data_IF_987777698683
#
_entry.id   IF_987777698683
#
_cell.length_a   1.000
_cell.length_b   1.000
_cell.length_c   1.000
_cell.angle_alpha   90.00
_cell.angle_beta   90.00
_cell.angle_gamma   90.00
#
_symmetry.space_group_name_H-M   'P 1'
#
loop_
_entity.id
_entity.type
_entity.pdbx_description
1 polymer ?
#
# COMPACT_ATOMS: atom_id res chain seq x y z
N UNK A 1 18.90 -6.46 1.44
CA UNK A 1 18.62 -6.06 0.42
C UNK A 1 17.02 -5.56 0.79
N UNK A 2 16.39 -4.67 1.17
CA UNK A 2 15.17 -4.56 1.61
C UNK A 2 14.78 -3.73 -0.15
N UNK A 3 15.47 -4.12 -1.31
CA UNK A 3 14.49 -3.23 -2.32
C UNK A 3 13.87 -4.05 -2.87
N UNK A 4 12.61 -4.00 -2.88
CA UNK A 4 11.42 -4.62 -3.83
C UNK A 4 10.88 -3.90 -4.78
N UNK A 5 10.30 -4.06 -5.79
CA UNK A 5 9.43 -3.94 -6.28
C UNK A 5 7.99 -4.22 -6.48
N UNK A 6 7.24 -3.13 -6.42
CA UNK A 6 5.61 -2.69 -6.34
C UNK A 6 4.87 -2.84 -7.03
N UNK A 7 3.73 -2.61 -7.43
CA UNK A 7 2.99 -2.43 -8.56
C UNK A 7 1.20 -2.20 -7.67
N UNK A 8 1.05 -0.97 -8.39
CA UNK A 8 -0.48 -1.01 -8.07
C UNK A 8 -1.39 -1.32 -9.46
N UNK A 9 -2.78 -2.31 -9.37
CA UNK A 9 -3.04 -2.48 -10.73
C UNK A 9 -4.10 -1.80 -10.48
N UNK A 10 -4.49 -1.26 -11.60
CA UNK A 10 -6.25 -0.63 -12.13
C UNK A 10 -6.59 -1.46 -13.07
N UNK A 11 -7.79 -1.72 -12.76
CA UNK A 11 -8.55 -2.94 -13.58
C UNK A 11 -10.08 -1.77 -13.98
N UNK A 12 -10.39 -1.66 -15.54
CA UNK A 12 -11.28 -1.52 -15.94
C UNK A 12 -12.48 -0.97 -15.61
N UNK A 13 -12.78 0.00 -15.66
CA UNK A 13 -14.34 0.35 -14.61
C UNK A 13 -15.49 0.36 -15.43
N UNK A 14 -15.97 -0.83 -15.86
CA UNK A 14 -16.77 -1.28 -17.03
C UNK A 14 -18.07 -2.48 -16.42
N UNK A 15 -18.67 -2.14 -16.64
CA UNK A 15 -19.57 -4.05 -16.24
C UNK A 15 -18.81 -4.94 -16.84
N UNK A 16 -18.99 -6.40 -15.75
CA UNK A 16 -18.52 -7.37 -16.18
C UNK A 16 -19.42 -8.27 -15.79
N UNK A 17 -19.85 -9.22 -17.12
CA UNK A 17 -20.63 -10.36 -17.15
C UNK A 17 -20.75 -11.20 -15.74
N UNK A 18 -19.48 -11.88 -15.36
CA UNK A 18 -19.30 -12.12 -14.35
C UNK A 18 -17.90 -11.49 -13.47
N UNK A 19 -18.24 -12.65 -12.09
CA UNK A 19 -16.72 -12.55 -11.34
C UNK A 19 -15.87 -13.41 -12.07
N UNK A 20 -15.60 -14.11 -13.12
CA UNK A 20 -14.79 -15.01 -13.80
C UNK A 20 -14.12 -14.02 -14.92
N UNK A 21 -15.15 -13.28 -15.42
CA UNK A 21 -14.56 -12.36 -16.61
C UNK A 21 -13.83 -11.00 -15.82
N UNK A 22 -14.40 -10.83 -14.93
CA UNK A 22 -13.43 -9.76 -14.16
C UNK A 22 -12.20 -10.30 -13.54
N UNK A 23 -12.09 -11.65 -12.70
CA UNK A 23 -11.02 -11.77 -12.44
C UNK A 23 -9.73 -12.25 -13.96
N UNK A 24 -10.67 -12.36 -14.71
CA UNK A 24 -9.91 -13.06 -16.52
C UNK A 24 -9.04 -11.81 -16.79
N UNK A 25 -9.22 -10.50 -16.31
CA UNK A 25 -8.41 -9.27 -16.43
C UNK A 25 -7.93 -8.75 -15.37
N UNK A 26 -8.12 -9.18 -14.21
CA UNK A 26 -6.41 -9.60 -12.86
C UNK A 26 -5.86 -10.22 -13.36
N UNK A 27 -6.02 -11.70 -13.80
CA UNK A 27 -4.91 -12.38 -14.24
C UNK A 27 -3.96 -12.25 -15.31
N UNK A 28 -4.67 -11.18 -16.40
CA UNK A 28 -3.76 -10.48 -17.09
C UNK A 28 -2.95 -9.50 -17.26
N UNK A 29 -3.62 -8.67 -15.88
CA UNK A 29 -2.61 -7.57 -15.30
C UNK A 29 -1.52 -8.07 -14.65
N UNK A 30 -1.93 -9.18 -13.59
CA UNK A 30 -1.08 -10.17 -13.02
C UNK A 30 0.78 -10.10 -13.17
N UNK A 31 -0.31 -11.54 -14.73
CA UNK A 31 1.28 -11.62 -15.82
C UNK A 31 1.56 -10.64 -15.89
N UNK A 32 1.34 -9.58 -16.49
CA UNK A 32 2.07 -8.52 -16.94
C UNK A 32 3.29 -8.12 -16.04
N UNK A 33 2.64 -7.40 -15.10
CA UNK A 33 2.88 -7.29 -13.70
C UNK A 33 4.25 -7.86 -13.25
N UNK A 34 3.91 -9.20 -12.98
CA UNK A 34 5.04 -10.25 -13.16
C UNK A 34 6.49 -10.31 -13.89
N UNK A 35 6.29 -10.17 -15.16
CA UNK A 35 6.73 -10.39 -16.57
C UNK A 35 8.00 -9.19 -16.30
N UNK A 36 7.59 -7.86 -15.72
CA UNK A 36 8.45 -6.90 -15.33
C UNK A 36 9.20 -7.13 -14.21
N UNK A 37 9.06 -8.08 -13.25
CA UNK A 37 10.15 -8.70 -12.07
C UNK A 37 9.13 -7.95 -10.79
N UNK A 38 8.06 -7.63 -10.87
CA UNK A 38 7.28 -7.31 -9.99
C UNK A 38 7.50 -8.43 -8.99
N UNK A 39 7.53 -8.09 -7.32
CA UNK A 39 7.55 -9.38 -6.23
C UNK A 39 6.06 -9.22 -5.61
N UNK A 40 5.25 -7.78 -5.32
CA UNK A 40 4.35 -7.39 -4.86
C UNK A 40 2.97 -6.94 -5.58
N UNK A 41 1.89 -7.25 -5.86
CA UNK A 41 0.77 -6.55 -6.35
C UNK A 41 -0.26 -6.53 -5.82
N UNK A 42 -0.90 -4.99 -5.71
CA UNK A 42 -2.20 -4.70 -5.21
C UNK A 42 -3.17 -4.57 -6.22
N UNK A 43 -4.68 -4.94 -5.84
CA UNK A 43 -6.02 -4.56 -6.41
C UNK A 43 -6.42 -3.48 -6.21
N UNK A 44 -7.56 -3.61 -6.53
CA UNK A 44 -8.54 -1.86 -6.00
C UNK A 44 -9.29 -2.86 -5.17
N UNK A 45 -9.64 -1.47 -4.59
CA UNK A 45 -11.15 -2.53 -3.57
C UNK A 45 -12.57 -3.33 -4.07
N UNK A 46 -12.58 -3.99 -3.62
CA UNK A 46 -13.90 -4.83 -3.57
C UNK A 46 -13.75 -5.14 -5.32
N UNK A 47 -13.28 -6.15 -5.55
CA UNK A 47 -12.88 -6.81 -6.98
C UNK A 47 -13.56 -7.45 -6.84
N UNK A 48 -14.61 -8.08 -6.28
CA UNK A 48 -16.17 -8.92 -6.16
C UNK A 48 -17.19 -8.25 -6.63
N UNK A 49 -17.28 -7.02 -6.45
CA UNK A 49 -18.55 -5.83 -6.87
C UNK A 49 -18.28 -5.48 -8.89
N UNK A 50 -18.78 -6.26 -9.43
CA UNK A 50 -18.82 -5.94 -10.64
C UNK A 50 -20.03 -5.73 -11.52
N UNK A 51 -20.70 -5.07 -10.82
CA UNK A 51 -22.15 -4.64 -11.64
C UNK A 51 -23.04 -2.85 -11.34
N UNK A 52 -21.68 -2.52 -10.66
CA UNK A 52 -21.97 -1.50 -9.88
C UNK A 52 -22.56 -0.37 -11.01
N UNK A 53 -21.95 -0.46 -12.70
CA UNK A 53 -22.79 0.76 -13.62
C UNK A 53 -24.11 0.00 -14.19
N UNK A 54 -24.59 -1.04 -13.64
CA UNK A 54 -25.95 -1.40 -13.35
C UNK A 54 -27.19 -0.85 -13.58
N UNK A 55 -28.07 0.35 -14.25
CA UNK A 55 -29.01 1.14 -14.12
C UNK A 55 -30.47 -0.17 -13.97
N UNK A 56 -30.97 -0.40 -12.92
CA UNK A 56 -32.22 -1.22 -12.07
C UNK A 56 -31.97 -2.60 -11.85
N UNK A 57 -32.64 -2.80 -11.21
CA UNK A 57 -32.62 -3.90 -10.18
C UNK A 57 -32.08 -5.35 -10.04
N UNK A 58 -30.99 -5.14 -9.15
CA UNK A 58 -30.10 -6.32 -8.17
C UNK A 58 -30.26 -5.85 -7.16
N UNK A 59 -30.86 -6.68 -6.08
CA UNK A 59 -30.65 -6.73 -4.73
C UNK A 59 -29.77 -5.95 -4.42
N UNK A 60 -29.29 -4.55 -3.84
CA UNK A 60 -27.95 -4.10 -3.79
C UNK A 60 -27.47 -4.56 -2.16
N UNK A 61 -28.14 -5.70 -1.75
CA UNK A 61 -27.52 -6.50 -0.29
C UNK A 61 -26.94 -7.58 -0.96
N UNK A 62 -26.51 -7.71 -2.38
CA UNK A 62 -25.89 -9.72 -2.61
C UNK A 62 -24.54 -9.48 -3.23
N UNK A 63 -23.33 -8.47 -2.83
CA UNK A 63 -22.56 -8.00 -3.33
C UNK A 63 -21.31 -8.64 -2.72
N UNK A 64 -21.60 -9.34 -2.15
CA UNK A 64 -20.07 -10.23 -0.26
C UNK A 64 -20.53 -11.56 -1.04
N UNK A 65 -19.03 -11.97 -1.04
CA UNK A 65 -19.36 -12.93 -1.49
C UNK A 65 -19.22 -13.96 0.27
N UNK A 66 -19.63 -15.21 0.32
CA UNK A 66 -20.10 -16.11 1.00
C UNK A 66 -19.20 -17.05 1.24
N UNK A 67 -18.33 -17.33 0.06
CA UNK A 67 -17.39 -18.73 0.19
C UNK A 67 -16.13 -17.90 -0.51
N UNK A 68 -15.67 -16.76 -0.37
CA UNK A 68 -14.88 -15.78 -0.34
C UNK A 68 -13.31 -16.69 -1.38
N UNK A 69 -13.01 -17.40 -0.32
CA UNK A 69 -11.88 -18.41 -0.55
C UNK A 69 -11.86 -19.01 -1.65
N UNK A 70 -12.80 -19.73 -1.81
CA UNK A 70 -13.00 -20.38 -3.02
C UNK A 70 -13.06 -19.77 -4.34
N UNK A 71 -14.40 -18.74 -3.82
CA UNK A 71 -14.32 -18.18 -5.66
C UNK A 71 -13.25 -17.51 -5.81
N UNK A 72 -12.48 -17.00 -4.63
CA UNK A 72 -11.11 -15.88 -4.91
C UNK A 72 -9.70 -17.41 -5.64
N UNK A 73 -9.84 -17.97 -5.33
CA UNK A 73 -9.13 -19.52 -5.48
C UNK A 73 -8.19 -19.12 -7.14
N UNK A 74 -9.16 -18.96 -7.88
CA UNK A 74 -8.64 -18.50 -9.55
C UNK A 74 -7.52 -17.67 -9.11
N UNK A 75 -7.40 -16.77 -8.63
CA UNK A 75 -6.32 -15.29 -8.37
C UNK A 75 -5.54 -15.97 -7.30
N UNK A 76 -5.55 -16.91 -6.51
CA UNK A 76 -4.71 -16.82 -5.51
C UNK A 76 -3.97 -17.99 -5.74
N UNK A 77 -4.19 -18.93 -6.62
CA UNK A 77 -3.24 -20.26 -7.42
C UNK A 77 -1.92 -19.06 -8.53
N UNK A 78 -3.21 -18.62 -9.41
CA UNK A 78 -2.26 -17.69 -10.10
C UNK A 78 -1.32 -16.80 -9.56
N UNK A 79 -1.38 -16.27 -8.39
CA UNK A 79 -0.30 -15.31 -7.79
C UNK A 79 0.77 -16.23 -7.17
N UNK A 80 0.41 -17.48 -6.32
CA UNK A 80 1.09 -18.53 -6.24
C UNK A 80 2.09 -18.90 -7.76
N UNK A 81 1.59 -19.27 -8.62
CA UNK A 81 2.08 -19.57 -10.12
C UNK A 81 2.91 -18.98 -10.49
N UNK A 82 2.46 -17.63 -10.13
CA UNK A 82 3.46 -16.46 -10.62
C UNK A 82 4.51 -15.99 -9.81
N UNK A 83 4.62 -16.68 -8.53
CA UNK A 83 5.58 -16.19 -7.81
C UNK A 83 5.75 -14.55 -7.11
N UNK A 84 4.31 -14.34 -6.85
CA UNK A 84 3.71 -13.11 -6.79
C UNK A 84 2.84 -12.94 -5.46
N UNK A 85 3.53 -11.81 -4.70
CA UNK A 85 2.48 -11.81 -3.58
C UNK A 85 1.56 -11.30 -3.89
N UNK A 86 0.51 -10.82 -3.34
CA UNK A 86 -0.79 -10.29 -3.86
C UNK A 86 -2.14 -10.16 -2.66
N UNK A 87 -2.32 -8.58 -2.64
CA UNK A 87 -3.70 -8.30 -1.82
C UNK A 87 -5.19 -8.92 -2.65
N UNK A 88 -5.83 -9.67 -2.35
CA UNK A 88 -7.05 -9.88 -2.48
C UNK A 88 -8.82 -9.26 -1.98
N UNK A 89 -8.59 -7.74 -2.11
CA UNK A 89 -9.48 -6.94 -1.85
C UNK A 89 -11.18 -7.63 -1.88
N UNK A 90 -11.95 -7.75 -0.97
CA UNK A 90 -13.21 -8.41 -1.10
C UNK A 90 -14.12 -7.72 -0.24
N UNK A 91 -15.64 -7.59 -1.10
CA UNK A 91 -16.87 -7.94 0.35
C UNK A 91 -17.17 -9.28 0.49
N UNK A 92 -17.44 -9.58 1.98
CA UNK A 92 -17.47 -11.00 2.13
C UNK A 92 -17.99 -10.26 3.21
N UNK A 93 -18.63 -11.68 3.54
CA UNK A 93 -19.44 -12.09 4.81
C UNK A 93 -18.78 -13.57 5.76
N UNK A 94 -17.96 -12.87 7.15
CA UNK A 94 -18.03 -13.59 7.78
C UNK A 94 -19.00 -15.13 8.63
N UNK A 95 -18.25 -16.13 9.20
CA UNK A 95 -18.46 -17.13 9.44
C UNK A 95 -19.84 -16.53 11.26
N UNK A 96 -20.15 -15.04 11.27
CA UNK A 96 -20.73 -14.91 12.39
C UNK A 96 -21.60 -14.09 11.70
N UNK A 97 -21.89 -14.08 10.30
CA UNK A 97 -22.95 -13.96 9.41
C UNK A 97 -22.68 -11.97 9.34
N UNK A 98 -21.32 -11.36 9.55
CA UNK A 98 -21.15 -10.24 9.73
C UNK A 98 -20.83 -9.64 8.03
N UNK A 99 -20.65 -8.60 7.76
CA UNK A 99 -20.38 -8.38 6.28
C UNK A 99 -18.91 -7.29 6.57
N UNK A 100 -18.26 -7.44 5.87
CA UNK A 100 -16.69 -6.78 5.65
C UNK A 100 -16.23 -6.53 4.31
N UNK A 101 -15.86 -5.25 4.23
CA UNK A 101 -15.14 -4.85 3.17
C UNK A 101 -13.76 -5.14 3.70
N UNK A 102 -12.69 -6.11 2.99
CA UNK A 102 -11.94 -6.17 3.48
C UNK A 102 -10.47 -7.08 2.49
N UNK A 103 -9.07 -6.83 2.65
CA UNK A 103 -8.11 -7.37 1.70
C UNK A 103 -7.54 -8.30 2.49
N UNK A 104 -7.52 -9.47 1.91
CA UNK A 104 -6.37 -10.97 2.41
C UNK A 104 -5.03 -10.73 1.37
N UNK A 105 -3.83 -10.40 2.69
CA UNK A 105 -2.66 -10.36 1.77
C UNK A 105 -2.01 -12.11 1.48
N UNK A 106 -1.61 -12.64 0.33
CA UNK A 106 -0.96 -13.74 0.23
C UNK A 106 0.54 -13.27 -0.17
N UNK A 107 1.33 -14.42 0.32
CA UNK A 107 2.85 -14.31 -0.31
C UNK A 107 2.77 -15.08 -1.60
N UNK A 108 3.92 -15.04 -2.04
CA UNK A 108 4.29 -15.70 -3.23
C UNK A 108 4.44 -17.04 -3.41
N UNK A 109 3.70 -17.72 -2.50
CA UNK A 109 3.41 -19.46 -2.39
C UNK A 109 2.10 -19.60 -2.20
N UNK A 110 1.14 -18.41 -2.29
CA UNK A 110 -0.18 -18.41 -1.85
C UNK A 110 -0.55 -18.79 -0.88
N UNK A 111 0.40 -18.52 0.49
CA UNK A 111 -0.06 -18.62 1.94
C UNK A 111 -0.37 -17.07 2.52
N UNK A 112 -1.83 -16.98 3.04
CA UNK A 112 -2.29 -16.05 3.50
C UNK A 112 -1.57 -15.63 4.83
N UNK A 113 -1.01 -14.49 4.79
CA UNK A 113 -0.21 -13.64 5.50
C UNK A 113 -0.90 -12.72 6.81
N UNK A 114 -2.37 -12.48 6.25
CA UNK A 114 -3.19 -11.82 7.17
C UNK A 114 -4.56 -11.09 6.56
N UNK A 115 -5.15 -10.47 7.10
CA UNK A 115 -6.01 -9.93 6.60
C UNK A 115 -6.50 -8.59 7.24
N UNK A 116 -6.71 -7.67 6.70
CA UNK A 116 -7.12 -6.06 6.72
C UNK A 116 -8.90 -6.19 6.48
N UNK A 117 -9.35 -5.64 7.62
CA UNK A 117 -10.78 -5.28 7.30
C UNK A 117 -10.96 -3.67 7.69
N UNK A 118 -11.96 -2.74 6.92
CA UNK A 118 -12.09 -1.19 7.05
C UNK A 118 -12.29 -0.86 8.22
N UNK A 119 -11.30 0.05 8.63
CA UNK A 119 -11.74 0.73 9.75
C UNK A 119 -12.93 1.98 10.10
N UNK A 120 -12.92 2.66 8.98
CA UNK A 120 -13.88 3.70 8.56
C UNK A 120 -15.15 3.72 7.58
N UNK A 121 -16.52 3.10 7.65
CA UNK A 121 -16.86 3.22 6.76
C UNK A 121 -17.68 4.40 6.06
N UNK A 122 -18.08 4.45 4.59
CA UNK A 122 -18.90 5.43 4.03
C UNK A 122 -20.30 5.44 4.37
N UNK A 123 -21.51 6.24 4.33
CA UNK A 123 -22.63 6.07 4.74
C UNK A 123 -23.26 4.86 4.18
N UNK A 124 -22.88 5.01 2.89
CA UNK A 124 -23.30 3.87 2.01
C UNK A 124 -22.96 2.27 2.85
N UNK A 125 -21.68 2.29 2.93
CA UNK A 125 -21.20 1.14 3.53
C UNK A 125 -21.81 0.71 4.67
N UNK A 126 -22.56 1.76 5.46
CA UNK A 126 -23.30 1.56 6.38
C UNK A 126 -24.84 1.00 6.73
N UNK A 127 -25.16 1.93 5.62
CA UNK A 127 -26.72 1.28 5.13
C UNK A 127 -26.55 -0.12 3.67
N UNK A 128 -26.06 -0.41 3.70
CA UNK A 128 -25.35 -1.75 3.57
C UNK A 128 -24.90 -2.63 4.36
N UNK A 129 -25.17 -2.42 5.33
CA UNK A 129 -24.80 -3.83 6.69
C UNK A 129 -23.30 -3.72 6.95
N UNK A 130 -22.23 -3.02 6.31
CA UNK A 130 -21.32 -3.40 6.27
C UNK A 130 -20.50 -2.75 7.65
N UNK A 131 -19.90 -3.95 8.37
CA UNK A 131 -19.84 -3.72 9.79
C UNK A 131 -18.10 -3.20 9.65
N UNK A 132 -17.83 -2.45 10.53
CA UNK A 132 -15.85 -1.34 10.68
C UNK A 132 -15.53 -2.62 11.64
N UNK A 133 -13.66 -2.41 11.34
CA UNK A 133 -12.83 -3.20 12.21
C UNK A 133 -12.17 -2.19 12.86
N UNK A 134 -12.03 -1.53 13.79
CA UNK A 134 -11.62 -0.96 14.00
C UNK A 134 -9.68 -1.27 15.03
N UNK A 135 -9.56 -2.85 14.50
CA UNK A 135 -8.01 -2.94 15.22
C UNK A 135 -7.23 -3.83 14.58
N UNK A 136 -6.99 -3.07 13.27
CA UNK A 136 -5.92 -3.72 12.59
C UNK A 136 -5.03 -4.18 12.94
N UNK A 137 -4.23 -4.83 12.45
CA UNK A 137 -2.95 -6.16 12.63
C UNK A 137 -1.57 -5.75 11.83
N UNK A 138 -0.39 -5.21 12.07
CA UNK A 138 0.70 -5.95 11.39
C UNK A 138 0.26 -6.90 10.42
N UNK A 139 0.64 -7.27 9.37
CA UNK A 139 1.09 -8.36 9.04
C UNK A 139 2.39 -8.47 8.55
N UNK A 140 3.13 -9.92 8.22
CA UNK A 140 4.54 -9.62 7.89
C UNK A 140 4.28 -10.44 6.66
N UNK A 141 5.50 -9.88 5.95
CA UNK A 141 6.11 -10.06 4.75
C UNK A 141 7.85 -10.27 4.36
N UNK A 142 7.96 -11.56 4.25
CA UNK A 142 9.51 -11.28 4.48
C UNK A 142 10.22 -10.58 5.84
N UNK A 143 10.80 -9.68 5.74
CA UNK A 143 11.36 -9.01 7.03
C UNK A 143 10.48 -7.79 7.51
N UNK A 144 9.18 -7.49 6.22
CA UNK A 144 8.94 -6.24 6.21
C UNK A 144 7.52 -6.21 7.15
N UNK A 145 6.86 -5.18 8.16
CA UNK A 145 5.74 -5.13 8.39
C UNK A 145 4.73 -4.50 7.48
N UNK A 146 3.76 -4.77 7.47
CA UNK A 146 2.73 -4.53 6.40
C UNK A 146 1.38 -3.89 6.75
N UNK A 147 0.98 -2.61 6.86
CA UNK A 147 -0.16 -2.18 7.26
C UNK A 147 -1.19 -1.91 6.22
N UNK A 148 -2.79 -1.95 5.96
CA UNK A 148 -3.71 -1.79 5.75
C UNK A 148 -4.32 -0.46 5.83
N UNK A 149 -4.94 -0.44 4.51
CA UNK A 149 -5.83 1.08 4.52
C UNK A 149 -6.87 0.61 3.42
N UNK A 150 -8.11 0.89 3.70
CA UNK A 150 -8.73 1.01 2.48
C UNK A 150 -9.46 1.86 2.04
N UNK A 151 -9.66 3.10 1.26
CA UNK A 151 -10.07 4.14 0.70
C UNK A 151 -10.68 5.14 1.70
N UNK A 152 -11.55 5.09 2.08
CA UNK A 152 -12.12 6.06 3.19
C UNK A 152 -10.89 5.95 4.33
N UNK A 153 -10.32 5.14 5.09
CA UNK A 153 -9.37 4.91 5.94
C UNK A 153 -8.53 5.56 5.81
N UNK A 154 -8.08 6.78 4.55
CA UNK A 154 -6.80 6.97 4.23
C UNK A 154 -6.95 8.56 4.61
N UNK A 155 -8.20 8.88 5.54
CA UNK A 155 -8.54 10.10 5.80
C UNK A 155 -8.21 10.39 7.31
N UNK A 156 -8.18 9.55 7.98
CA UNK A 156 -8.17 9.39 9.68
C UNK A 156 -6.80 8.69 9.68
N UNK A 157 -6.14 9.68 10.83
CA UNK A 157 -4.56 9.45 11.34
C UNK A 157 -4.72 8.59 11.58
N UNK A 158 -5.67 7.76 12.71
CA UNK A 158 -5.72 6.51 13.82
C UNK A 158 -5.58 5.79 13.06
N UNK A 159 -5.97 5.45 11.53
CA UNK A 159 -5.81 4.34 10.25
C UNK A 159 -4.21 3.92 10.79
N UNK A 160 -3.41 5.14 10.80
CA UNK A 160 -1.90 4.92 10.81
C UNK A 160 -1.24 4.68 11.91
N UNK A 161 -1.55 5.36 12.81
CA UNK A 161 -1.22 5.42 14.55
C UNK A 161 -1.62 4.09 14.82
N UNK A 162 -2.65 3.29 14.92
CA UNK A 162 -3.17 1.82 15.07
C UNK A 162 -1.82 0.80 14.12
N UNK A 163 -1.14 1.04 13.37
CA UNK A 163 -0.41 0.09 12.85
C UNK A 163 1.07 1.32 12.46
N UNK A 164 1.47 2.21 13.69
CA UNK A 164 2.55 2.01 13.73
C UNK A 164 3.99 1.70 13.64
N UNK A 165 4.96 2.31 13.32
CA UNK A 165 6.22 1.39 12.44
C UNK A 165 5.99 0.13 11.30
N UNK A 166 4.92 0.24 10.28
CA UNK A 166 5.05 -0.28 9.27
C UNK A 166 5.77 0.30 8.57
N UNK A 167 6.26 -0.98 7.25
CA UNK A 167 7.07 -0.38 6.20
C UNK A 167 6.58 0.14 4.77
N UNK A 168 5.24 -0.80 4.16
CA UNK A 168 4.59 -0.29 3.63
C UNK A 168 2.98 -0.83 3.96
N UNK A 169 2.23 0.33 3.47
CA UNK A 169 1.25 0.42 3.36
C UNK A 169 0.49 0.25 2.16
N UNK A 170 -0.56 -0.98 2.46
CA UNK A 170 -1.14 -1.29 0.98
C UNK A 170 -2.63 -0.85 1.09
N UNK A 171 -3.02 -0.64 0.03
CA UNK A 171 -4.10 0.60 -0.25
C UNK A 171 -5.01 -0.20 -1.22
N UNK A 172 -5.54 -0.86 -1.15
CA UNK A 172 -7.12 -0.97 -1.76
C UNK A 172 -7.84 0.45 -2.04
N UNK A 173 -8.50 0.69 -2.70
CA UNK A 173 -8.79 2.23 -3.06
C UNK A 173 -10.09 2.52 -4.16
N UNK A 174 -11.15 3.27 -3.82
CA UNK A 174 -12.46 3.61 -4.94
C UNK A 174 -11.87 5.35 -4.87
N UNK A 175 -10.65 5.97 -4.10
CA UNK A 175 -10.50 7.37 -4.04
C UNK A 175 -8.20 7.34 -4.60
N UNK A 176 -8.24 8.29 -4.92
CA UNK A 176 -6.64 8.86 -4.97
C UNK A 176 -5.83 8.74 -4.01
N UNK A 177 -6.42 9.50 -2.82
CA UNK A 177 -5.90 9.16 -1.07
C UNK A 177 -5.72 10.88 -0.73
N UNK A 178 -5.27 11.56 -1.51
CA UNK A 178 -5.51 13.16 -1.89
C UNK A 178 -3.70 13.37 -1.21
N UNK A 179 -3.39 14.70 -0.52
CA UNK A 179 -2.02 14.65 -0.44
C UNK A 179 -1.38 14.85 1.38
N UNK A 180 -3.26 14.61 2.31
CA UNK A 180 -2.83 13.92 3.42
C UNK A 180 -2.16 12.47 3.02
N UNK A 181 -2.24 11.88 2.42
CA UNK A 181 -1.79 10.19 2.24
C UNK A 181 -0.03 10.50 1.92
N UNK A 182 0.54 11.34 1.62
CA UNK A 182 1.44 11.80 1.47
C UNK A 182 2.27 12.50 2.44
N UNK A 183 1.31 13.12 3.15
CA UNK A 183 1.61 13.85 4.59
C UNK A 183 1.96 12.52 5.54
N UNK A 184 1.19 11.51 5.53
CA UNK A 184 1.45 10.19 6.53
C UNK A 184 2.38 9.65 6.10
N UNK A 185 3.07 9.45 5.17
CA UNK A 185 3.63 8.42 4.56
C UNK A 185 4.99 9.06 4.74
N UNK A 186 5.06 10.36 4.75
CA UNK A 186 6.44 11.03 4.93
C UNK A 186 6.57 11.21 6.45
N UNK A 187 5.30 11.58 7.09
CA UNK A 187 5.83 11.90 8.73
C UNK A 187 5.75 10.42 9.29
N UNK A 188 5.42 9.22 9.03
CA UNK A 188 5.62 8.20 9.89
C UNK A 188 6.27 7.33 9.17
N UNK A 189 7.15 7.68 8.35
CA UNK A 189 8.53 7.04 7.48
C UNK A 189 7.88 5.42 6.88
N UNK A 190 6.78 5.61 6.29
CA UNK A 190 6.44 4.15 5.68
C UNK A 190 5.79 4.44 3.74
N UNK A 191 5.99 3.47 3.48
CA UNK A 191 5.57 2.95 2.03
C UNK A 191 4.38 3.08 1.84
N UNK A 192 3.79 3.81 0.30
CA UNK A 192 2.33 3.15 0.23
C UNK A 192 2.34 3.10 -1.29
N UNK A 193 1.54 1.72 -1.40
CA UNK A 193 0.97 1.40 -2.44
C UNK A 193 -0.24 1.56 -2.57
N UNK A 194 -1.19 2.62 -3.50
CA UNK A 194 -2.65 2.80 -3.35
C UNK A 194 -2.81 2.01 -4.74
N UNK A 195 -3.87 0.93 -4.52
CA UNK A 195 -4.13 0.63 -6.09
C UNK A 195 -6.07 0.91 -6.33
N UNK A 196 -6.28 2.16 -7.45
CA UNK A 196 -7.44 2.34 -7.84
C UNK A 196 -7.78 2.89 -9.20
N UNK A 197 -8.50 2.48 -10.06
CA UNK A 197 -8.55 2.03 -11.02
C UNK A 197 -8.08 3.36 -12.06
N UNK A 198 -8.99 4.21 -11.61
CA UNK A 198 -8.86 6.00 -12.28
C UNK A 198 -6.92 6.53 -12.05
N UNK A 199 -6.62 6.40 -10.76
CA UNK A 199 -5.24 6.99 -10.04
C UNK A 199 -4.99 6.51 -9.16
N UNK A 200 -3.99 5.18 -9.61
CA UNK A 200 -3.16 4.75 -8.52
C UNK A 200 -2.31 5.10 -8.47
N UNK A 201 -1.61 4.97 -6.89
CA UNK A 201 -0.24 5.90 -6.59
C UNK A 201 1.07 4.93 -6.01
N UNK A 202 2.03 5.41 -6.12
CA UNK A 202 3.04 4.58 -5.44
C UNK A 202 3.86 5.98 -4.70
N UNK A 203 3.87 5.90 -3.29
CA UNK A 203 4.34 6.95 -2.61
C UNK A 203 5.72 6.50 -1.80
N UNK A 204 6.56 6.87 -2.08
CA UNK A 204 7.65 6.78 -1.42
C UNK A 204 7.74 7.37 0.20
N UNK A 205 8.45 6.52 1.72
CA UNK A 205 8.44 6.99 2.61
C UNK A 205 8.95 8.58 2.86
N UNK A 206 9.44 9.22 1.86
CA UNK A 206 9.51 10.67 2.24
C UNK A 206 7.99 11.51 1.85
N UNK A 207 7.09 10.67 1.20
CA UNK A 207 6.22 11.75 1.00
C UNK A 207 5.51 11.75 -0.54
N UNK A 208 7.18 11.55 -1.54
CA UNK A 208 7.46 11.80 -2.73
C UNK A 208 6.29 10.78 -3.64
N UNK A 209 5.70 11.32 -4.85
CA UNK A 209 5.02 10.35 -5.33
C UNK A 209 5.98 9.76 -6.23
N UNK A 210 6.37 8.51 -6.28
CA UNK A 210 7.46 7.88 -7.13
C UNK A 210 6.93 7.16 -8.58
N UNK A 211 5.61 6.97 -8.40
CA UNK A 211 4.72 6.16 -9.32
C UNK A 211 3.22 6.65 -9.25
N UNK A 212 2.83 7.08 -10.45
CA UNK A 212 1.07 6.92 -10.62
C UNK A 212 0.90 6.81 -12.04
N UNK A 213 -0.74 6.63 -12.43
CA UNK A 213 -1.36 6.13 -13.19
C UNK A 213 -2.49 5.68 -12.95
N UNK A 214 -3.40 4.96 -14.23
CA UNK A 214 -4.83 4.52 -14.54
C UNK A 214 -5.34 4.75 -15.90
N UNK A 215 -6.99 4.73 -15.35
CA UNK A 215 -7.66 4.40 -16.44
C UNK A 215 -8.24 5.75 -16.81
N UNK A 216 -7.85 6.42 -15.90
CA UNK A 216 -8.32 8.48 -15.84
C UNK A 216 -8.42 9.16 -17.13
N UNK A 217 -9.25 9.52 -17.70
CA UNK A 217 -9.76 9.68 -19.28
C UNK A 217 -9.63 11.43 -19.36
N UNK A 218 -9.74 12.03 -18.17
CA UNK A 218 -9.41 13.24 -18.41
C UNK A 218 -8.14 14.29 -18.68
N UNK A 219 -6.76 13.28 -18.51
CA UNK A 219 -5.67 13.75 -18.44
C UNK A 219 -4.74 12.71 -19.21
N UNK A 220 -5.54 11.69 -19.48
CA UNK A 220 -5.09 11.20 -21.22
C UNK A 220 -4.60 11.99 -22.61
N UNK A 221 -3.85 11.96 -22.78
CA UNK A 221 -3.18 12.58 -23.97
C UNK A 221 -3.65 11.24 -25.51
N UNK A 222 -3.75 10.36 -25.03
CA UNK A 222 -4.06 9.14 -26.51
C UNK A 222 -5.30 8.30 -25.97
N UNK A 223 -6.11 8.50 -24.49
CA UNK A 223 -7.50 7.85 -24.39
C UNK A 223 -7.60 6.52 -23.49
N UNK A 224 -6.25 6.17 -23.58
CA UNK A 224 -5.64 4.98 -22.57
C UNK A 224 -4.46 4.83 -21.57
N UNK A 225 -4.77 4.70 -20.40
CA UNK A 225 -3.38 4.74 -19.35
C UNK A 225 -3.24 3.36 -18.91
N UNK A 226 -2.36 3.55 -18.50
CA UNK A 226 -0.94 2.26 -17.67
C UNK A 226 -1.65 1.78 -16.67
N UNK A 227 -2.07 0.54 -16.96
CA UNK A 227 -3.24 -0.52 -15.88
C UNK A 227 -1.92 -1.08 -14.58
N UNK A 228 -0.69 -0.84 -15.07
CA UNK A 228 0.04 -1.46 -14.55
C UNK A 228 1.03 -0.67 -13.34
N UNK A 229 1.02 0.02 -12.81
CA UNK A 229 1.51 1.12 -11.95
C UNK A 229 3.09 0.11 -11.32
N UNK A 230 4.51 0.47 -11.38
CA UNK A 230 4.97 -0.02 -10.85
C UNK A 230 5.88 0.58 -11.02
N UNK A 231 6.55 0.53 -9.02
CA UNK A 231 8.13 1.29 -8.81
C UNK A 231 8.87 0.22 -8.14
N UNK A 232 9.99 0.55 -8.20
CA UNK A 232 11.48 0.05 -7.19
C UNK A 232 11.50 0.82 -5.71
N UNK A 233 10.76 0.19 -4.99
CA UNK A 233 11.25 1.03 -3.92
C UNK A 233 11.99 0.25 -2.83
N UNK A 234 12.71 1.32 -1.68
CA UNK A 234 13.57 1.09 -0.90
C UNK A 234 13.01 0.78 0.39
N UNK A 235 12.36 -0.42 1.28
CA UNK A 235 12.09 -0.34 2.46
C UNK A 235 12.87 -0.17 3.35
N UNK A 236 14.12 0.04 3.71
CA UNK A 236 15.20 0.26 4.86
C UNK A 236 15.88 1.85 4.46
N UNK A 237 14.75 2.29 3.44
CA UNK A 237 15.03 3.55 3.54
C UNK A 237 14.87 4.12 4.96
N UNK A 238 15.28 5.52 5.63
CA UNK A 238 15.03 6.42 6.42
C UNK A 238 14.84 7.85 6.45
N UNK A 239 14.41 8.30 7.15
CA UNK A 239 14.17 9.82 7.31
C UNK A 239 14.75 10.94 8.77
N UNK A 240 15.24 11.51 9.01
CA UNK A 240 15.96 12.10 9.47
C UNK A 240 16.00 14.21 9.57
N UNK A 241 15.84 14.68 10.74
CA UNK A 241 15.83 15.94 10.73
C UNK A 241 16.89 16.24 10.44
N UNK A 242 17.36 17.37 9.96
CA UNK A 242 18.57 18.37 9.71
C UNK A 242 19.02 19.19 11.39
N UNK A 243 18.06 19.27 12.30
CA UNK A 243 18.91 19.46 13.26
C UNK A 243 19.46 17.91 14.11
N UNK A 244 20.75 18.01 14.46
CA UNK A 244 21.26 17.00 14.89
C UNK A 244 22.14 15.96 13.81
N UNK A 245 21.60 15.82 12.56
CA UNK A 245 22.28 15.16 11.99
C UNK A 245 22.60 15.34 10.50
N UNK A 246 22.67 17.02 10.50
CA UNK A 246 23.13 18.30 9.45
C UNK A 246 24.47 17.73 9.02
N UNK A 247 25.48 17.52 9.84
CA UNK A 247 26.94 17.39 9.61
C UNK A 247 27.58 16.44 9.69
N UNK A 248 26.48 15.02 9.68
CA UNK A 248 26.86 13.43 9.81
C UNK A 248 26.43 13.46 8.01
N UNK A 249 25.26 13.90 8.00
CA UNK A 249 25.16 13.65 6.01
C UNK A 249 26.48 13.93 5.53
N UNK A 250 27.18 14.51 5.76
CA UNK A 250 28.34 14.97 4.67
C UNK A 250 29.56 13.85 4.98
N UNK A 251 30.14 13.33 6.01
CA UNK A 251 30.54 11.99 6.88
C UNK A 251 30.38 10.86 5.93
N UNK A 252 28.73 10.96 6.11
CA UNK A 252 27.83 9.56 5.68
C UNK A 252 28.43 9.53 3.91
N UNK A 253 28.43 11.07 3.20
CA UNK A 253 28.45 10.60 1.45
C UNK A 253 29.97 10.71 1.70
N UNK A 254 31.21 10.86 2.10
CA UNK A 254 32.43 11.11 2.09
C UNK A 254 33.35 9.60 2.55
N UNK A 255 32.63 8.53 3.30
CA UNK A 255 33.41 7.22 3.72
C UNK A 255 31.49 6.20 2.87
N UNK A 256 30.53 6.27 2.23
CA UNK A 256 30.08 5.49 1.80
C UNK A 256 29.82 5.61 -0.16
N UNK A 257 30.20 7.12 -0.44
CA UNK A 257 30.34 7.38 -1.71
C UNK A 257 28.53 6.94 -2.25
N UNK A 258 29.02 6.23 -3.60
CA UNK A 258 27.66 5.87 -3.96
C UNK A 258 26.95 4.48 -3.41
N UNK A 259 26.88 4.24 -2.30
CA UNK A 259 26.84 3.11 -1.67
C UNK A 259 25.89 3.17 -0.85
N UNK A 260 25.51 4.72 -0.84
CA UNK A 260 24.14 5.00 -0.09
C UNK A 260 23.45 6.56 -1.23
N UNK A 261 22.54 7.06 -1.22
CA UNK A 261 21.81 7.78 -1.41
C UNK A 261 21.60 8.76 -0.72
N UNK A 262 21.13 9.99 -0.59
CA UNK A 262 21.07 10.99 0.36
C UNK A 262 20.16 12.09 -0.77
N UNK A 263 19.18 12.60 0.31
CA UNK A 263 18.58 13.64 -0.54
C UNK A 263 17.72 14.32 0.49
N UNK A 264 18.20 15.49 0.56
CA UNK A 264 17.72 17.45 1.77
C UNK A 264 15.98 17.74 0.87
N UNK A 265 14.78 17.22 1.14
CA UNK A 265 13.86 18.02 1.36
C UNK A 265 14.37 19.57 1.96
N UNK A 266 14.47 20.55 1.69
CA UNK A 266 14.51 22.16 2.08
C UNK A 266 12.94 22.49 2.89
N UNK A 267 12.13 22.25 2.24
CA UNK A 267 10.99 22.49 2.86
C UNK A 267 10.20 22.22 4.13
N UNK A 268 10.70 20.76 4.38
CA UNK A 268 10.49 20.18 5.27
C UNK A 268 11.75 19.75 6.61
N UNK A 269 12.73 20.64 6.30
CA UNK A 269 14.29 20.15 6.82
C UNK A 269 14.15 18.39 7.27
N UNK A 270 14.36 17.70 6.10
CA UNK A 270 14.30 16.42 5.93
C UNK A 270 15.25 15.57 5.56
N UNK A 271 16.02 15.22 5.57
CA UNK A 271 17.18 14.36 4.78
C UNK A 271 16.48 12.86 5.18
N UNK A 272 16.61 12.61 3.26
CA UNK A 272 16.14 11.02 3.67
C UNK A 272 17.54 10.08 2.72
N UNK A 273 17.99 8.93 3.74
CA UNK A 273 18.75 8.29 3.39
C UNK A 273 18.87 7.34 3.12
N UNK A 274 19.06 6.12 1.96
CA UNK A 274 18.90 5.09 1.03
C UNK A 274 20.33 4.23 1.45
N UNK A 275 20.35 3.35 2.26
CA UNK A 275 21.32 2.11 1.65
C UNK A 275 21.26 1.25 0.11
N UNK A 276 22.32 1.40 -0.83
CA UNK A 276 22.19 0.65 -2.05
C UNK A 276 22.67 -0.50 -1.60
N UNK A 277 23.69 -1.06 -0.41
CA UNK A 277 24.40 -1.83 -0.87
C UNK A 277 23.55 -2.63 0.06
N UNK A 278 24.39 -4.17 -0.07
CA UNK A 278 23.87 -5.24 0.27
C UNK A 278 24.48 -5.81 1.77
N UNK A 279 25.90 -5.09 2.07
CA UNK A 279 26.76 -5.10 2.94
C UNK A 279 26.46 -4.36 4.23
N UNK A 280 25.07 -3.63 4.39
CA UNK A 280 24.65 -2.66 5.71
C UNK A 280 23.31 -2.17 5.37
N UNK A 281 22.55 -1.93 6.76
CA UNK A 281 21.41 -2.00 6.55
C UNK A 281 21.25 -0.37 6.82
N UNK A 282 20.48 1.15 7.05
CA UNK A 282 20.28 2.36 7.71
C UNK A 282 20.58 1.91 9.14
N UNK A 283 19.94 0.65 10.15
CA UNK A 283 19.82 0.36 11.64
C UNK A 283 21.64 0.96 11.40
N UNK A 284 22.68 -0.23 10.78
CA UNK A 284 23.59 -0.64 11.09
C UNK A 284 24.51 1.28 11.02
N UNK A 285 24.02 1.53 9.66
CA UNK A 285 24.90 3.26 9.61
C UNK A 285 24.30 4.03 10.75
N UNK A 286 22.67 4.02 11.34
CA UNK A 286 22.31 4.79 12.61
C UNK A 286 23.27 4.47 13.63
N UNK A 287 23.25 3.36 13.91
CA UNK A 287 24.39 2.61 15.39
C UNK A 287 25.67 3.21 15.13
N UNK A 288 26.13 3.30 14.08
CA UNK A 288 27.42 3.60 13.85
C UNK A 288 28.08 4.82 13.99
N UNK A 289 27.09 6.26 13.18
CA UNK A 289 27.22 7.53 13.28
C UNK A 289 26.54 8.11 14.26
N UNK A 290 25.64 7.64 15.03
CA UNK A 290 24.72 8.13 15.82
C UNK A 290 23.83 8.91 15.40
N UNK A 291 23.25 8.33 13.94
CA UNK A 291 21.98 9.04 13.51
C UNK A 291 20.85 8.70 14.21
N UNK A 292 20.23 9.57 14.44
CA UNK A 292 18.58 9.80 15.10
C UNK A 292 17.68 9.70 14.42
N UNK A 293 17.08 8.98 14.01
CA UNK A 293 15.45 8.90 13.06
C UNK A 293 14.76 9.91 13.47
N UNK A 294 13.73 10.29 12.33
CA UNK A 294 12.69 11.00 12.76
C UNK A 294 12.01 11.00 13.61
N UNK A 295 11.37 9.81 13.70
CA UNK A 295 10.33 9.09 14.85
C UNK A 295 11.08 9.33 16.31
N UNK A 296 12.43 9.10 16.44
CA UNK A 296 13.27 8.45 17.51
C UNK A 296 13.12 10.27 18.49
N UNK A 297 13.59 11.41 17.19
CA UNK A 297 13.97 12.46 17.67
C UNK A 297 12.83 12.96 17.99
N UNK A 298 11.45 13.24 17.34
CA UNK A 298 10.13 13.53 18.10
C UNK A 298 9.33 12.97 19.30
N UNK A 299 10.11 11.77 19.75
CA UNK A 299 9.20 10.64 21.22
C UNK A 299 10.57 11.46 21.89
N UNK A 300 11.86 11.53 21.63
CA UNK A 300 12.63 12.30 22.89
C UNK A 300 11.81 14.02 22.93
N UNK A 301 11.43 14.24 22.02
CA UNK A 301 11.25 16.00 22.12
C UNK A 301 10.04 15.87 22.83
N UNK A 302 9.11 14.72 22.31
CA UNK A 302 7.26 14.83 23.30
C UNK A 302 7.82 14.12 24.50
N UNK A 303 8.68 13.17 25.12
CA UNK A 303 8.49 12.92 26.36
C UNK A 303 8.84 14.13 27.46
N UNK A 304 9.33 15.20 26.97
CA UNK A 304 9.37 16.92 27.91
C UNK A 304 8.11 17.44 28.34
N UNK A 305 7.20 16.40 27.30
CA UNK A 305 5.42 17.43 27.92
C UNK A 305 4.68 15.97 28.20
N UNK A 306 4.55 14.97 27.87
CA UNK A 306 4.03 14.00 28.24
C UNK A 306 5.32 12.48 28.91
N UNK A 307 5.32 12.91 30.31
CA UNK A 307 6.23 12.46 31.35
C UNK A 307 5.95 10.52 31.33
#
# INVERSE_FOLDING_TARGET
MHIIKVAAIAIEDKEYSSLASKFAECKRWLRHARATGVQLAVLPETVNVFWEHTPRNIDKRSGYLQNWRDECHPLICLAAELKLALTVPVLYKDIDERIYNAFFLYDENGKMLGEYRKQFLTPHEVACGVCPDPSPALMKWNNLKIGGAICFDTLYAETYQRQDGMNLLLCPSRWPGGCQLNFFSGIMNFHTVLAYSYWSRIIASDGTEVAAGGYRNETLRYGFGVPVITATINCDRQNYFGNINQEKMADLEAEYGDQIKIRFDQQNCLWTVESLSPNFTMRDLEQKHGLICRQDYLAQCASNIYP
#
